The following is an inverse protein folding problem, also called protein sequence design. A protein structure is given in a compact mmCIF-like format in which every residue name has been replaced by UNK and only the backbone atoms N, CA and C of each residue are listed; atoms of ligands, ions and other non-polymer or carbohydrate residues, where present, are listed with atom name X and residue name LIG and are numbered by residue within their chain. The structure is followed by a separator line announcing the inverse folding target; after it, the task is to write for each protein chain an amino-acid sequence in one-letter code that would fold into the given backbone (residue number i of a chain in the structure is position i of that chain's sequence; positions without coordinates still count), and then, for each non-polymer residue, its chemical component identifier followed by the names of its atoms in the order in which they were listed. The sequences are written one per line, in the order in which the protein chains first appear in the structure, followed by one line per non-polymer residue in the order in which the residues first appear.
data_IF_108107465415
#
_entry.id   IF_108107465415
#
_cell.length_a   1.000
_cell.length_b   1.000
_cell.length_c   1.000
_cell.angle_alpha   90.00
_cell.angle_beta   90.00
_cell.angle_gamma   90.00
#
_symmetry.space_group_name_H-M   'P 1'
#
loop_
_entity.id
_entity.type
_entity.pdbx_description
1 polymer ?
#
# COMPACT_ATOMS: atom_id res chain seq x y z
N UNK A 1 -5.84 -12.84 -3.14
CA UNK A 1 -5.91 -12.31 -1.49
C UNK A 1 -7.73 -12.97 -0.84
N UNK A 2 -7.12 -13.00 0.55
CA UNK A 2 -8.35 -13.31 0.92
C UNK A 2 -9.20 -12.79 1.63
N UNK A 3 -10.09 -12.65 2.59
CA UNK A 3 -10.75 -11.78 3.62
C UNK A 3 -9.79 -11.82 4.66
N UNK A 4 -9.45 -10.35 4.50
CA UNK A 4 -8.66 -9.43 5.63
C UNK A 4 -7.10 -9.83 5.61
N UNK A 5 -6.64 -10.87 4.28
CA UNK A 5 -5.21 -10.94 4.41
C UNK A 5 -4.16 -9.94 4.37
N UNK A 6 -4.90 -8.62 4.13
CA UNK A 6 -3.75 -7.51 4.42
C UNK A 6 -3.73 -6.96 6.12
N UNK A 7 -4.02 -7.23 6.72
CA UNK A 7 -4.00 -6.74 8.32
C UNK A 7 -2.41 -7.47 8.31
N UNK A 8 -2.36 -8.17 8.43
CA UNK A 8 -0.63 -8.89 8.29
C UNK A 8 0.37 -8.01 8.08
N UNK A 9 -0.04 -6.99 6.89
CA UNK A 9 0.81 -6.07 6.29
C UNK A 9 1.04 -5.10 6.69
N UNK A 10 -0.30 -4.69 7.48
CA UNK A 10 -0.95 -3.23 7.70
C UNK A 10 0.08 -3.25 9.46
N UNK A 11 -0.19 -4.39 10.00
CA UNK A 11 -0.17 -4.32 11.33
C UNK A 11 1.40 -4.93 11.69
N UNK A 12 2.15 -5.03 10.62
CA UNK A 12 3.82 -5.02 10.54
C UNK A 12 4.33 -6.38 11.03
N UNK A 13 3.09 -7.58 10.69
CA UNK A 13 3.22 -8.73 11.42
C UNK A 13 4.33 -9.26 11.13
N UNK A 14 5.06 -8.80 9.43
CA UNK A 14 6.30 -9.38 8.82
C UNK A 14 7.59 -9.11 9.78
N UNK A 15 7.84 -8.65 10.76
CA UNK A 15 8.85 -8.24 11.38
C UNK A 15 8.35 -8.42 12.89
N UNK A 16 7.27 -9.17 13.20
CA UNK A 16 7.29 -9.53 14.58
C UNK A 16 7.48 -10.99 14.83
N UNK A 17 8.59 -11.33 15.95
CA UNK A 17 9.10 -12.79 16.12
C UNK A 17 8.32 -13.99 16.74
N UNK A 18 7.34 -14.61 16.03
CA UNK A 18 6.53 -15.72 15.91
C UNK A 18 7.27 -16.78 16.09
N UNK A 19 7.06 -17.91 16.73
CA UNK A 19 7.99 -19.15 16.27
C UNK A 19 7.95 -19.84 15.53
N UNK A 20 7.01 -19.70 14.54
CA UNK A 20 6.62 -21.08 13.67
C UNK A 20 6.36 -19.74 12.04
N UNK A 21 6.26 -19.21 11.65
CA UNK A 21 5.83 -18.30 10.47
C UNK A 21 7.38 -18.34 9.82
N UNK A 22 7.12 -18.76 8.75
CA UNK A 22 8.12 -18.84 7.42
C UNK A 22 7.46 -17.48 6.64
N UNK A 23 8.16 -16.21 7.12
CA UNK A 23 7.96 -15.06 6.15
C UNK A 23 9.09 -14.65 5.30
N UNK A 24 8.20 -14.82 3.86
CA UNK A 24 9.23 -14.30 2.83
C UNK A 24 9.63 -12.91 2.57
N UNK A 25 10.71 -12.89 1.77
CA UNK A 25 11.33 -11.22 1.22
C UNK A 25 9.87 -10.18 0.83
N UNK A 26 9.38 -11.00 0.44
CA UNK A 26 7.99 -10.25 -0.28
C UNK A 26 6.87 -10.14 0.77
N UNK A 27 6.67 -10.67 1.57
CA UNK A 27 6.14 -10.30 2.78
C UNK A 27 6.42 -9.06 3.87
N UNK A 28 7.69 -9.01 3.80
CA UNK A 28 8.10 -7.81 4.72
C UNK A 28 8.30 -6.56 3.72
N UNK A 29 8.20 -6.82 2.40
CA UNK A 29 7.93 -5.50 1.09
C UNK A 29 6.81 -4.99 1.44
N UNK A 30 5.44 -6.50 0.83
CA UNK A 30 4.47 -5.83 1.35
C UNK A 30 4.46 -4.97 2.65
N UNK A 31 4.58 -5.65 4.05
CA UNK A 31 4.44 -4.68 4.92
C UNK A 31 5.12 -3.24 4.97
N UNK A 32 5.98 -3.19 4.65
CA UNK A 32 6.83 -1.91 4.45
C UNK A 32 6.20 -0.90 4.19
N UNK A 33 5.43 -1.68 2.48
CA UNK A 33 4.82 -0.76 1.70
C UNK A 33 3.85 -0.16 2.60
N UNK A 34 2.55 -1.15 2.90
CA UNK A 34 1.27 -1.01 3.90
C UNK A 34 1.30 0.02 4.96
N UNK A 35 2.15 -0.40 6.00
CA UNK A 35 2.62 0.43 6.85
C UNK A 35 3.26 2.14 6.81
N UNK A 36 3.78 2.18 5.53
CA UNK A 36 4.04 3.31 4.94
C UNK A 36 3.01 3.78 4.16
N UNK A 37 1.93 3.42 3.42
CA UNK A 37 0.92 4.09 2.85
C UNK A 37 -0.22 4.63 3.90
N UNK A 38 -0.07 3.48 4.92
CA UNK A 38 -1.06 4.29 5.73
C UNK A 38 -0.45 5.22 7.18
N UNK A 39 0.91 4.86 7.13
CA UNK A 39 1.47 6.52 8.02
C UNK A 39 1.32 7.27 7.63
N UNK A 40 1.53 7.59 5.98
CA UNK A 40 1.97 8.79 5.63
C UNK A 40 0.30 9.41 5.68
N UNK A 41 -1.09 8.23 5.06
CA UNK A 41 -2.37 9.06 5.01
C UNK A 41 -2.79 9.63 6.41
N UNK A 42 -2.56 8.94 7.23
CA UNK A 42 -2.40 9.04 8.76
C UNK A 42 -1.44 10.60 9.16
N UNK A 43 -0.77 11.02 8.73
CA UNK A 43 0.36 12.00 8.76
C UNK A 43 -0.32 13.39 7.80
N UNK A 44 -0.22 12.95 6.45
CA UNK A 44 -0.35 14.32 5.70
C UNK A 44 -1.86 13.93 5.05
N UNK A 45 -3.09 13.10 5.14
CA UNK A 45 -4.48 12.77 4.74
C UNK A 45 -4.25 12.25 2.99
N UNK A 46 -2.76 12.26 3.36
CA UNK A 46 -2.76 11.25 1.92
C UNK A 46 -1.48 10.37 1.64
N UNK A 47 -2.04 8.81 0.66
CA UNK A 47 -1.01 7.86 1.16
C UNK A 47 0.05 8.00 0.55
N UNK A 48 0.38 8.40 -0.50
CA UNK A 48 1.45 8.91 -1.49
C UNK A 48 1.95 10.23 -1.74
N UNK A 49 1.94 11.25 -0.64
CA UNK A 49 2.56 12.34 -0.22
C UNK A 49 3.77 12.84 -1.48
N UNK A 50 3.59 13.96 -1.94
CA UNK A 50 5.02 14.49 -3.06
C UNK A 50 6.31 14.73 -2.52
N UNK A 51 6.95 13.16 -3.04
CA UNK A 51 8.37 12.69 -2.53
C UNK A 51 9.60 14.13 -2.61
N UNK A 52 8.81 15.15 -2.81
CA UNK A 52 9.55 16.49 -2.85
C UNK A 52 9.58 17.05 -1.84
N UNK A 53 7.97 16.72 -1.20
CA UNK A 53 7.77 16.90 0.57
C UNK A 53 8.04 16.46 1.43
N UNK A 54 8.71 15.24 1.49
CA UNK A 54 8.37 14.23 2.65
C UNK A 54 9.70 12.76 2.15
N UNK A 55 11.04 12.97 3.20
CA UNK A 55 11.58 11.92 3.07
C UNK A 55 11.37 10.75 3.36
N UNK A 56 10.46 10.77 3.99
CA UNK A 56 9.76 9.52 4.53
C UNK A 56 8.84 8.69 3.20
N UNK A 57 8.50 9.45 1.87
CA UNK A 57 7.83 9.13 0.91
C UNK A 57 8.61 8.54 -0.10
N UNK A 58 10.14 9.16 0.40
CA UNK A 58 11.21 8.36 -1.21
C UNK A 58 10.95 6.70 -1.29
N UNK A 59 10.67 5.91 -2.01
CA UNK A 59 10.72 4.75 -1.92
C UNK A 59 9.39 4.33 -2.84
N UNK A 60 8.19 4.91 -2.56
CA UNK A 60 6.90 4.98 -3.57
C UNK A 60 7.15 5.65 -5.02
N UNK A 61 6.94 4.35 -5.75
CA UNK A 61 7.34 4.46 -7.49
C UNK A 61 5.52 4.93 -7.92
N UNK A 62 4.68 4.75 -7.53
CA UNK A 62 3.50 5.37 -7.93
C UNK A 62 2.56 6.62 -7.23
N UNK A 63 1.61 6.80 -7.29
CA UNK A 63 1.01 8.29 -6.71
C UNK A 63 -0.61 7.86 -7.02
N UNK A 64 -0.81 7.56 -5.86
CA UNK A 64 -2.18 7.40 -5.30
C UNK A 64 -2.94 8.33 -5.58
N UNK A 65 -3.91 8.61 -6.77
CA UNK A 65 -4.39 10.23 -7.01
C UNK A 65 -6.09 9.63 -6.33
N UNK A 66 -6.69 10.62 -6.01
CA UNK A 66 -8.44 10.72 -5.17
C UNK A 66 -9.02 9.76 -5.92
N UNK A 67 -10.10 9.32 -5.48
CA UNK A 67 -11.38 8.49 -6.25
C UNK A 67 -11.88 9.52 -6.51
N UNK A 68 -12.67 9.53 -7.82
CA UNK A 68 -13.79 10.28 -8.32
C UNK A 68 -14.97 9.03 -9.22
N UNK A 69 -16.38 9.24 -9.01
CA UNK A 69 -17.31 8.51 -9.34
C UNK A 69 -17.38 8.70 -11.13
N UNK A 70 -16.40 9.41 -11.67
CA UNK A 70 -16.38 10.35 -13.13
C UNK A 70 -14.70 9.12 -13.95
N UNK A 71 -14.16 8.87 -12.95
CA UNK A 71 -12.79 8.12 -13.32
C UNK A 71 -12.67 6.68 -12.85
N UNK A 72 -13.37 6.30 -11.76
CA UNK A 72 -13.28 5.61 -10.45
C UNK A 72 -11.49 4.83 -10.37
N UNK A 73 -10.57 5.60 -10.78
CA UNK A 73 -9.20 4.92 -10.62
C UNK A 73 -9.00 4.33 -9.67
N UNK A 74 -8.74 3.60 -9.31
CA UNK A 74 -8.36 3.14 -7.83
C UNK A 74 -6.89 2.20 -7.94
N UNK A 75 -6.08 2.17 -6.33
CA UNK A 75 -4.29 1.92 -6.53
C UNK A 75 -4.70 0.01 -6.14
N UNK A 76 -3.86 -0.69 -6.92
CA UNK A 76 -3.91 -1.90 -6.71
C UNK A 76 -2.58 -1.80 -6.09
N UNK A 77 -2.66 -2.29 -4.86
CA UNK A 77 -1.35 -2.68 -4.00
C UNK A 77 -0.97 -3.64 -3.56
N UNK A 78 0.89 -4.26 -4.45
CA UNK A 78 1.37 -5.61 -4.35
C UNK A 78 2.75 -5.23 -4.88
N UNK A 79 3.13 -6.17 -4.95
CA UNK A 79 5.00 -6.02 -5.46
C UNK A 79 4.92 -5.21 -6.64
N UNK A 80 3.93 -4.79 -7.06
CA UNK A 80 4.07 -4.08 -8.27
C UNK A 80 2.49 -3.06 -8.41
N UNK A 81 3.26 -1.69 -7.31
CA UNK A 81 1.94 -0.95 -7.22
C UNK A 81 1.40 -0.40 -7.97
N UNK A 82 0.61 -0.29 -8.20
CA UNK A 82 0.14 1.42 -10.19
C UNK A 82 -1.02 1.25 -9.67
N UNK A 83 -1.95 2.50 -10.18
CA UNK A 83 -2.87 2.79 -10.50
C UNK A 83 -4.12 1.69 -11.76
N UNK A 84 -5.05 2.04 -11.39
CA UNK A 84 -5.94 0.75 -12.15
C UNK A 84 -7.37 1.82 -12.45
N UNK A 85 -7.98 1.56 -13.39
CA UNK A 85 -9.01 2.06 -13.65
C UNK A 85 -10.39 0.50 -13.80
N UNK A 86 -11.39 1.12 -12.82
CA UNK A 86 -12.41 0.09 -13.02
C UNK A 86 -13.18 0.35 -14.49
N UNK A 87 -13.12 -0.80 -15.35
CA UNK A 87 -13.73 -0.91 -16.46
C UNK A 87 -15.22 -1.98 -16.56
N UNK A 88 -16.08 -1.39 -16.08
CA UNK A 88 -17.66 -2.05 -16.48
C UNK A 88 -17.57 -2.70 -17.88
N UNK A 89 -17.27 -3.89 -18.16
CA UNK A 89 -17.23 -4.69 -19.24
C UNK A 89 -18.97 -4.25 -19.48
N UNK A 90 -19.56 -3.36 -20.80
CA UNK A 90 -20.79 -3.47 -20.99
C UNK A 90 -21.07 -4.59 -21.48
#
# INVERSE_FOLDING_TARGET
SYHESELQFILGEAYMNYSNHLRSYDDKKMSDLMMKIWGNFIRHGNPTPNPKLDRATSGLKFLWTNYSELHQDYAVLGLKSHMEKYFLND
#
